data_IF_008383684536
#
_entry.id   IF_008383684536
#
_cell.length_a   1.000
_cell.length_b   1.000
_cell.length_c   1.000
_cell.angle_alpha   90.00
_cell.angle_beta   90.00
_cell.angle_gamma   90.00
#
_symmetry.space_group_name_H-M   'P 1'
#
loop_
_entity.id
_entity.type
_entity.pdbx_description
1 polymer ?
#
# COMPACT_ATOMS: atom_id res chain seq x y z
N UNK A 1 20.48 72.56 -5.06
CA UNK A 1 21.03 71.56 -5.97
C UNK A 1 21.23 70.39 -4.86
N UNK A 2 20.70 69.27 -5.09
CA UNK A 2 21.05 67.93 -4.30
C UNK A 2 20.44 66.80 -4.64
N UNK A 3 19.75 66.28 -5.35
CA UNK A 3 19.79 64.86 -5.80
C UNK A 3 18.64 63.91 -4.86
N UNK A 4 17.49 63.44 -5.23
CA UNK A 4 16.55 62.83 -4.74
C UNK A 4 16.92 61.69 -4.88
N UNK A 5 16.85 60.86 -3.93
CA UNK A 5 17.01 59.02 -4.15
C UNK A 5 15.84 58.41 -4.22
N UNK A 6 14.78 58.56 -4.83
CA UNK A 6 13.42 57.72 -4.89
C UNK A 6 13.93 56.05 -4.50
N UNK A 7 13.68 55.74 -3.72
CA UNK A 7 13.62 54.46 -2.93
C UNK A 7 12.62 53.80 -3.79
N UNK A 8 12.83 52.17 -4.65
CA UNK A 8 12.25 51.80 -5.37
C UNK A 8 11.92 50.59 -4.55
N UNK A 9 10.52 50.72 -4.07
CA UNK A 9 9.92 49.68 -3.04
C UNK A 9 9.36 48.72 -4.05
N UNK A 10 10.82 47.39 -3.31
CA UNK A 10 10.19 46.24 -4.06
C UNK A 10 8.72 45.64 -3.52
N UNK A 11 7.83 45.31 -3.96
CA UNK A 11 6.78 44.59 -3.69
C UNK A 11 6.91 43.55 -3.69
N UNK A 12 6.84 42.61 -2.11
CA UNK A 12 6.25 41.73 -1.82
C UNK A 12 5.22 41.20 -2.08
N UNK A 13 5.21 40.33 -3.24
CA UNK A 13 4.26 39.39 -3.88
C UNK A 13 3.80 38.63 -2.60
N UNK A 14 3.05 38.43 -1.82
CA UNK A 14 2.33 37.58 -0.71
C UNK A 14 2.49 36.46 -1.44
N UNK A 15 3.29 35.45 -1.42
CA UNK A 15 3.09 34.05 -2.17
C UNK A 15 2.19 32.99 -1.41
N UNK A 16 0.94 33.04 -2.14
CA UNK A 16 0.28 32.51 -1.73
C UNK A 16 0.27 30.66 -1.98
N UNK A 17 0.01 29.88 -0.61
CA UNK A 17 -0.15 28.79 -0.24
C UNK A 17 -0.89 27.59 -1.55
N UNK A 18 -0.09 26.82 -2.15
CA UNK A 18 -0.81 25.93 -2.98
C UNK A 18 -1.42 25.08 -2.46
N UNK A 19 -3.04 26.12 -2.33
CA UNK A 19 -4.19 24.90 -1.98
C UNK A 19 -4.58 23.98 -2.94
N UNK A 20 -4.49 23.79 -3.85
CA UNK A 20 -4.59 22.88 -5.09
C UNK A 20 -3.65 21.80 -4.74
N UNK A 21 -2.74 21.88 -4.23
CA UNK A 21 -1.96 20.81 -3.71
C UNK A 21 -2.00 20.01 -2.39
N UNK A 22 -2.24 20.80 -1.82
CA UNK A 22 -2.98 20.28 -0.32
C UNK A 22 -4.31 19.80 -0.61
N UNK A 23 -5.40 19.81 -1.11
CA UNK A 23 -6.24 19.61 -1.83
C UNK A 23 -5.87 18.05 -2.54
N UNK A 24 -5.39 17.58 -3.40
CA UNK A 24 -4.81 16.60 -3.96
C UNK A 24 -4.43 15.54 -2.97
N UNK A 25 -3.26 16.08 -1.97
CA UNK A 25 -2.51 15.21 -1.23
C UNK A 25 -3.66 14.50 0.25
N UNK A 26 -4.50 15.77 0.52
CA UNK A 26 -5.88 15.57 0.74
C UNK A 26 -6.33 13.78 0.59
N UNK A 27 -6.84 14.25 -0.71
CA UNK A 27 -7.67 13.25 -1.46
C UNK A 27 -7.03 11.91 -1.58
N UNK A 28 -6.11 12.35 -1.97
CA UNK A 28 -4.93 11.06 -2.32
C UNK A 28 -4.40 10.14 -0.74
N UNK A 29 -4.60 11.17 0.18
CA UNK A 29 -4.15 11.32 1.69
C UNK A 29 -3.60 10.93 2.10
N UNK A 30 -2.28 11.90 1.35
CA UNK A 30 -0.71 12.09 1.53
C UNK A 30 -0.56 12.99 2.66
N UNK A 31 0.56 12.25 3.56
CA UNK A 31 1.15 13.22 4.62
C UNK A 31 2.30 14.29 3.76
N UNK A 32 3.24 15.21 4.22
CA UNK A 32 4.37 15.89 3.92
C UNK A 32 5.43 14.77 3.95
N UNK A 33 5.26 13.93 4.56
CA UNK A 33 6.53 13.00 4.90
C UNK A 33 6.55 11.67 3.77
N UNK A 34 4.99 11.26 3.65
CA UNK A 34 5.02 10.21 2.17
C UNK A 34 4.88 10.50 0.94
N UNK A 35 4.63 12.26 0.70
CA UNK A 35 4.91 12.83 -0.68
C UNK A 35 6.14 13.16 -0.93
N UNK A 36 6.78 12.98 0.01
CA UNK A 36 8.31 13.25 -0.14
C UNK A 36 9.22 11.67 -0.77
N UNK A 37 8.76 10.85 0.44
CA UNK A 37 9.01 9.68 -0.17
C UNK A 37 8.68 9.20 -1.19
N UNK A 38 7.53 9.24 -1.87
CA UNK A 38 6.82 8.69 -2.88
C UNK A 38 7.79 9.37 -4.31
N UNK A 39 7.78 10.74 -3.78
CA UNK A 39 8.50 11.32 -4.72
C UNK A 39 10.07 11.20 -5.40
N UNK A 40 10.53 10.44 -4.04
CA UNK A 40 11.84 10.06 -3.92
C UNK A 40 11.88 8.68 -4.76
N UNK A 41 10.86 8.06 -4.65
CA UNK A 41 10.63 6.54 -4.90
C UNK A 41 11.20 6.45 -6.39
N UNK A 42 9.75 7.18 -6.85
CA UNK A 42 9.55 7.72 -8.53
C UNK A 42 11.07 7.97 -9.16
N UNK A 43 12.22 9.22 -8.14
CA UNK A 43 13.77 9.69 -9.06
C UNK A 43 14.25 8.39 -9.05
N UNK A 44 14.10 7.54 -7.73
CA UNK A 44 15.06 6.11 -7.95
C UNK A 44 14.61 5.11 -8.80
N UNK A 45 13.83 5.32 -9.08
CA UNK A 45 13.45 4.31 -10.37
C UNK A 45 13.54 4.43 -11.59
N UNK A 46 13.75 6.13 -11.67
CA UNK A 46 14.35 6.63 -12.95
C UNK A 46 16.14 6.64 -13.03
N UNK A 47 16.47 6.44 -12.03
CA UNK A 47 18.15 5.98 -11.37
C UNK A 47 18.93 7.45 -11.04
N UNK A 48 17.86 7.85 -10.20
CA UNK A 48 18.18 9.41 -9.91
C UNK A 48 18.24 9.55 -7.76
N UNK A 49 19.13 10.39 -7.74
CA UNK A 49 19.34 10.59 -6.33
C UNK A 49 17.89 10.66 -5.42
N UNK A 50 17.22 10.74 -4.21
CA UNK A 50 15.93 11.11 -3.83
C UNK A 50 16.87 12.21 -2.76
N UNK A 51 16.33 13.54 -3.68
CA UNK A 51 16.61 14.62 -2.52
C UNK A 51 15.59 15.60 -2.32
N UNK A 52 14.40 15.03 -2.36
CA UNK A 52 12.82 15.71 -1.49
C UNK A 52 12.74 15.03 -0.25
N UNK A 53 12.52 16.15 0.81
CA UNK A 53 12.45 16.31 2.03
C UNK A 53 11.14 16.51 2.50
N UNK A 54 10.12 16.42 3.76
CA UNK A 54 9.12 16.79 3.82
C UNK A 54 9.23 18.44 4.21
N UNK A 55 10.88 19.21 4.56
CA UNK A 55 10.82 20.62 4.08
C UNK A 55 10.11 20.91 2.47
N UNK A 56 11.20 20.33 1.88
CA UNK A 56 10.88 20.18 0.64
C UNK A 56 8.97 20.53 -0.13
N UNK A 57 8.72 19.80 0.57
CA UNK A 57 7.06 19.60 0.59
C UNK A 57 6.52 20.31 0.97
N UNK A 58 6.92 21.03 2.30
CA UNK A 58 6.39 21.83 2.78
C UNK A 58 6.16 23.35 2.09
N UNK A 59 7.66 23.67 1.24
CA UNK A 59 7.94 24.82 0.61
C UNK A 59 7.07 24.83 -0.96
N UNK A 60 6.96 23.05 -1.22
CA UNK A 60 5.56 23.23 -2.28
C UNK A 60 4.07 23.91 -2.15
N UNK A 61 3.89 23.53 -0.55
CA UNK A 61 2.43 23.93 -0.20
C UNK A 61 2.34 25.51 0.11
N UNK A 62 3.74 25.70 0.80
CA UNK A 62 3.79 27.43 1.35
C UNK A 62 3.61 27.78 0.49
N UNK A 63 3.84 27.33 -1.20
CA UNK A 63 4.13 28.10 -2.57
C UNK A 63 5.70 28.73 -2.52
N UNK A 64 6.44 28.83 -1.42
CA UNK A 64 7.85 29.14 -1.49
C UNK A 64 8.70 28.45 -2.60
N UNK A 65 8.63 27.26 -3.03
CA UNK A 65 8.64 27.04 -4.71
C UNK A 65 7.41 27.24 -5.40
N UNK A 66 7.27 27.81 -6.38
CA UNK A 66 6.73 28.08 -7.16
C UNK A 66 6.43 27.20 -8.20
N UNK A 67 8.29 26.74 -8.92
CA UNK A 67 8.09 26.11 -9.42
C UNK A 67 9.34 24.62 -9.43
N UNK A 68 8.91 23.58 -8.84
CA UNK A 68 9.97 22.42 -8.54
C UNK A 68 10.94 22.34 -9.86
N UNK A 69 12.14 21.65 -9.94
CA UNK A 69 13.10 20.97 -10.58
C UNK A 69 12.35 20.01 -11.46
N UNK A 70 12.77 20.15 -12.68
CA UNK A 70 12.40 19.63 -13.58
C UNK A 70 12.00 17.92 -13.57
N UNK A 71 12.76 17.22 -12.41
CA UNK A 71 12.90 15.98 -12.50
C UNK A 71 12.06 15.77 -11.24
N UNK A 72 11.60 16.71 -10.27
CA UNK A 72 10.45 16.74 -8.75
C UNK A 72 8.97 17.08 -9.77
N UNK A 73 9.17 17.42 -10.81
CA UNK A 73 7.50 17.88 -11.58
C UNK A 73 7.25 16.55 -11.93
N UNK A 74 8.29 15.89 -13.23
CA UNK A 74 7.76 14.20 -13.42
C UNK A 74 7.57 13.41 -12.28
N UNK A 75 8.06 13.68 -11.56
CA UNK A 75 7.85 12.02 -10.40
C UNK A 75 6.63 13.23 -9.71
N UNK A 76 6.47 14.14 -9.68
CA UNK A 76 4.96 14.71 -9.02
C UNK A 76 3.86 14.38 -9.79
N UNK A 77 3.61 14.15 -11.45
CA UNK A 77 2.82 13.92 -12.35
C UNK A 77 2.83 12.36 -11.92
N UNK A 78 4.15 11.60 -12.29
CA UNK A 78 3.53 10.34 -12.10
C UNK A 78 3.04 9.76 -10.56
N UNK A 79 3.29 10.50 -9.35
CA UNK A 79 2.71 10.60 -7.90
C UNK A 79 1.18 10.98 -8.43
N UNK A 80 0.64 11.90 -8.59
CA UNK A 80 -0.53 12.32 -8.78
C UNK A 80 -1.44 12.01 -10.48
N UNK A 81 -0.85 11.23 -11.24
CA UNK A 81 -1.31 11.24 -12.58
C UNK A 81 -1.79 12.27 -12.62
N UNK A 82 -1.26 13.80 -12.94
CA UNK A 82 -2.17 14.51 -13.99
C UNK A 82 -0.67 15.42 -14.00
N UNK A 83 -1.13 16.96 -14.72
CA UNK A 83 0.02 17.48 -15.06
C UNK A 83 0.41 18.60 -13.54
N UNK A 84 1.61 18.51 -13.68
CA UNK A 84 2.19 19.43 -12.21
C UNK A 84 1.46 20.72 -12.56
N UNK A 85 0.81 21.52 -13.39
CA UNK A 85 0.41 22.85 -13.62
C UNK A 85 -1.12 22.70 -12.93
N UNK A 86 -1.64 21.40 -12.58
CA UNK A 86 -3.44 20.62 -12.00
C UNK A 86 -2.89 20.97 -10.45
N UNK A 87 -1.48 20.38 -10.16
CA UNK A 87 -0.91 20.93 -8.96
C UNK A 87 -0.45 22.29 -8.20
N UNK A 88 -1.61 23.06 -8.66
CA UNK A 88 -1.08 24.24 -8.54
C UNK A 88 0.30 25.30 -8.53
N UNK A 89 1.35 24.51 -9.01
CA UNK A 89 2.48 24.84 -10.09
C UNK A 89 2.71 25.60 -10.97
N UNK A 90 3.24 26.53 -10.80
CA UNK A 90 3.29 28.19 -12.32
C UNK A 90 4.36 28.57 -12.99
N UNK A 91 4.80 28.16 -14.03
CA UNK A 91 6.04 28.34 -14.90
C UNK A 91 6.35 29.67 -14.09
N UNK A 92 7.63 29.74 -14.03
CA UNK A 92 8.24 31.91 -14.28
C UNK A 92 7.64 31.84 -15.45
N UNK A 93 7.10 33.15 -15.53
CA UNK A 93 6.86 33.34 -16.63
C UNK A 93 8.72 33.73 -17.51
N UNK A 94 9.20 33.25 -18.65
CA UNK A 94 10.14 33.81 -19.19
C UNK A 94 9.70 35.34 -19.81
N UNK A 95 10.53 35.85 -19.69
CA UNK A 95 10.06 37.68 -20.80
C UNK A 95 10.13 37.27 -22.10
N UNK A 96 9.56 37.38 -22.74
CA UNK A 96 9.21 36.63 -24.14
C UNK A 96 10.83 36.73 -25.24
N UNK A 97 11.27 35.52 -25.78
CA UNK A 97 12.29 35.79 -26.27
C UNK A 97 12.59 36.65 -27.14
N UNK A 98 13.72 37.35 -26.69
CA UNK A 98 14.55 38.15 -27.83
C UNK A 98 15.24 37.14 -29.28
N UNK A 99 14.48 38.09 -30.10
CA UNK A 99 14.46 37.31 -31.33
C UNK A 99 15.84 36.84 -31.93
N UNK A 100 16.47 35.72 -31.25
CA UNK A 100 17.77 36.00 -31.81
C UNK A 100 18.67 34.33 -31.05
N UNK A 101 17.52 33.10 -31.46
CA UNK A 101 18.12 31.89 -31.33
C UNK A 101 17.14 30.74 -32.23
N UNK A 102 16.27 30.88 -32.57
CA UNK A 102 15.35 29.65 -33.34
C UNK A 102 15.62 29.56 -34.46
N UNK A 103 16.78 30.08 -35.32
CA UNK A 103 17.42 30.40 -36.41
C UNK A 103 18.27 29.00 -37.00
N UNK A 104 19.24 28.24 -35.83
CA UNK A 104 20.27 27.44 -36.21
C UNK A 104 20.07 26.12 -36.24
N UNK A 105 18.97 25.79 -36.11
CA UNK A 105 18.41 23.77 -36.00
C UNK A 105 17.50 23.72 -36.86
N UNK A 106 16.81 24.59 -37.65
CA UNK A 106 15.68 23.99 -38.21
C UNK A 106 16.23 24.52 -40.22
N UNK A 107 17.59 24.58 -39.96
CA UNK A 107 18.16 25.17 -41.71
C UNK A 107 18.80 23.73 -41.78
N UNK A 108 18.97 22.57 -41.55
CA UNK A 108 19.71 21.54 -41.94
C UNK A 108 18.75 19.89 -42.48
N UNK A 109 17.56 20.21 -42.87
CA UNK A 109 16.60 19.38 -43.37
C UNK A 109 15.26 20.09 -44.21
N UNK A 110 15.33 21.19 -44.78
CA UNK A 110 14.94 21.39 -46.17
C UNK A 110 15.78 21.98 -47.42
N UNK A 111 16.16 20.69 -48.15
CA UNK A 111 16.57 21.31 -49.65
C UNK A 111 17.16 20.37 -49.98
N UNK A 112 16.69 18.81 -50.16
CA UNK A 112 16.71 17.64 -51.44
C UNK A 112 15.25 17.53 -51.61
N UNK A 113 14.78 18.42 -53.02
CA UNK A 113 13.74 17.41 -53.59
C UNK A 113 14.75 17.56 -55.52
N UNK A 114 14.75 16.05 -55.34
CA UNK A 114 13.45 15.69 -56.58
C UNK A 114 14.24 14.39 -57.06
N UNK A 115 13.02 13.62 -57.28
CA UNK A 115 13.04 12.30 -58.55
C UNK A 115 13.10 10.83 -57.43
N UNK A 116 12.30 10.29 -57.45
CA UNK A 116 11.95 8.92 -56.78
C UNK A 116 10.39 8.76 -56.34
N UNK A 117 9.58 7.92 -56.89
CA UNK A 117 8.47 7.40 -56.77
C UNK A 117 8.04 7.13 -55.23
N UNK A 118 7.69 7.23 -54.15
CA UNK A 118 7.31 6.88 -53.37
C UNK A 118 5.88 6.30 -52.96
N UNK A 119 5.64 5.38 -53.06
CA UNK A 119 4.66 4.73 -52.72
C UNK A 119 3.85 5.37 -51.37
N UNK A 120 2.47 5.87 -51.17
CA UNK A 120 2.30 6.16 -49.93
C UNK A 120 2.03 5.67 -48.85
N UNK A 121 3.24 5.85 -48.24
CA UNK A 121 3.43 5.67 -46.81
C UNK A 121 2.59 6.04 -45.83
N UNK A 122 1.38 5.36 -45.75
CA UNK A 122 0.43 5.72 -44.50
C UNK A 122 0.76 5.71 -43.57
N UNK A 123 1.23 7.24 -43.00
CA UNK A 123 1.82 7.37 -41.61
C UNK A 123 0.62 6.62 -40.81
N UNK A 124 0.73 5.40 -40.94
CA UNK A 124 -0.23 4.11 -39.96
C UNK A 124 0.54 5.02 -38.74
N UNK A 125 -0.43 5.61 -37.62
CA UNK A 125 0.61 5.95 -35.91
C UNK A 125 1.05 4.22 -35.53
N UNK A 126 2.27 4.28 -35.62
CA UNK A 126 3.13 2.90 -35.39
C UNK A 126 2.05 2.59 -34.62
N UNK A 127 1.48 0.96 -34.13
CA UNK A 127 0.68 1.02 -33.14
C UNK A 127 1.84 0.58 -32.05
N UNK A 128 1.44 1.03 -30.73
CA UNK A 128 2.54 1.44 -29.50
C UNK A 128 2.57 -0.26 -29.03
N UNK A 129 3.29 -1.36 -29.63
CA UNK A 129 3.42 -2.72 -29.85
C UNK A 129 4.08 -2.81 -28.31
N UNK A 130 3.15 -3.17 -27.06
CA UNK A 130 2.98 -3.66 -25.73
C UNK A 130 3.76 -4.67 -25.56
N UNK A 131 4.93 -4.60 -24.84
CA UNK A 131 5.52 -5.81 -24.21
C UNK A 131 5.79 -6.01 -23.24
N UNK A 132 7.00 -7.39 -23.00
CA UNK A 132 6.96 -7.84 -21.80
C UNK A 132 7.73 -6.54 -21.19
N UNK A 133 8.65 -5.95 -22.01
CA UNK A 133 9.50 -4.97 -20.94
C UNK A 133 8.59 -3.86 -20.43
N UNK A 134 7.00 -3.85 -21.11
CA UNK A 134 5.97 -2.77 -20.31
C UNK A 134 5.63 -3.78 -19.01
N UNK A 135 5.35 -4.79 -18.89
CA UNK A 135 4.89 -5.55 -17.54
C UNK A 135 6.04 -5.56 -16.96
N UNK A 136 7.22 -5.71 -16.90
CA UNK A 136 8.80 -5.75 -15.85
C UNK A 136 8.55 -4.47 -15.63
N UNK A 137 8.58 -3.03 -16.39
CA UNK A 137 8.16 -2.35 -15.83
C UNK A 137 7.24 -1.61 -14.66
N UNK A 138 5.81 -2.14 -14.63
CA UNK A 138 4.84 -2.26 -13.98
C UNK A 138 5.10 -2.82 -12.74
N UNK A 139 6.05 -3.96 -12.71
CA UNK A 139 5.84 -5.13 -11.96
C UNK A 139 7.49 -4.92 -10.67
N UNK A 140 8.35 -4.03 -11.85
CA UNK A 140 9.15 -2.71 -11.01
C UNK A 140 8.29 -1.78 -10.03
N UNK A 141 7.51 -1.12 -10.82
CA UNK A 141 6.54 0.11 -9.63
C UNK A 141 5.76 -0.31 -8.67
N UNK A 142 5.47 -1.83 -8.98
CA UNK A 142 4.87 -2.20 -7.81
C UNK A 142 5.52 -2.99 -6.98
N UNK A 143 6.86 -3.39 -7.23
CA UNK A 143 7.58 -3.73 -6.11
C UNK A 143 8.06 -2.82 -5.05
N UNK A 144 8.22 -0.86 -5.35
CA UNK A 144 8.51 -0.19 -4.27
C UNK A 144 6.66 -0.17 -3.74
N UNK A 145 5.89 -0.01 -4.22
CA UNK A 145 4.75 -0.09 -3.47
C UNK A 145 4.65 -1.20 -2.49
N UNK A 146 5.09 -2.22 -2.32
CA UNK A 146 4.70 -3.48 -1.44
C UNK A 146 5.74 -3.19 -0.74
N UNK A 147 6.88 -3.01 -0.64
CA UNK A 147 7.90 -2.05 0.88
C UNK A 147 7.46 -0.78 1.14
N UNK A 148 6.21 0.14 0.40
CA UNK A 148 5.44 0.86 1.30
C UNK A 148 4.89 0.32 1.95
N UNK A 149 3.46 -0.73 1.47
CA UNK A 149 2.61 -1.14 2.06
C UNK A 149 3.51 -1.70 3.60
N UNK A 150 4.20 -2.52 3.60
CA UNK A 150 5.02 -2.86 4.76
C UNK A 150 5.04 -1.75 5.69
N UNK A 151 4.95 -0.43 5.31
CA UNK A 151 5.58 0.18 6.12
C UNK A 151 3.88 1.11 7.06
N UNK A 152 3.04 1.46 6.01
CA UNK A 152 2.20 2.28 6.09
C UNK A 152 1.24 1.82 5.17
N UNK A 153 0.79 0.54 5.34
CA UNK A 153 -0.33 0.28 5.08
C UNK A 153 -1.51 0.62 5.48
N UNK A 154 -2.75 0.21 5.07
CA UNK A 154 -3.84 0.70 5.68
C UNK A 154 -4.10 2.10 5.09
N UNK A 155 -3.60 2.86 4.93
CA UNK A 155 -3.22 3.87 4.21
C UNK A 155 -4.56 4.21 2.87
N UNK A 156 -5.21 5.74 2.42
CA UNK A 156 -5.37 5.57 1.51
C UNK A 156 -4.62 5.84 -0.17
N UNK A 157 -3.29 6.37 0.49
CA UNK A 157 -2.18 6.42 -0.70
C UNK A 157 -1.98 5.06 -1.28
N UNK A 158 -1.99 3.87 -0.48
CA UNK A 158 -1.14 2.51 -0.47
C UNK A 158 -2.67 2.21 -1.58
N UNK A 159 -4.00 2.53 -1.02
CA UNK A 159 -5.03 2.30 -2.00
C UNK A 159 -4.97 2.45 -3.40
N UNK A 160 -4.71 3.72 -3.42
CA UNK A 160 -4.81 4.66 -4.30
C UNK A 160 -3.52 4.50 -5.59
N UNK A 161 -2.66 4.44 -5.07
CA UNK A 161 -0.94 3.91 -5.81
C UNK A 161 -1.33 2.84 -6.46
N UNK A 162 -1.86 1.73 -6.17
CA UNK A 162 -2.22 0.24 -6.18
C UNK A 162 -3.78 0.25 -7.11
N UNK A 163 -4.30 1.53 -7.23
CA UNK A 163 -5.52 1.09 -8.13
C UNK A 163 -4.81 2.16 -9.28
N UNK A 164 -3.96 3.11 -9.15
CA UNK A 164 -3.95 3.85 -10.47
C UNK A 164 -2.86 2.79 -10.96
N UNK A 165 -2.01 2.08 -10.52
CA UNK A 165 -1.15 1.55 -11.34
C UNK A 165 -1.51 0.09 -11.60
N UNK A 166 -3.12 -0.23 -11.06
CA UNK A 166 -4.12 -0.98 -12.03
C UNK A 166 -4.45 -0.70 -13.46
N UNK A 167 -4.65 0.67 -13.06
CA UNK A 167 -5.06 1.20 -14.56
C UNK A 167 -3.90 1.53 -15.54
N UNK A 168 -2.67 1.59 -15.13
CA UNK A 168 -1.59 2.05 -16.10
C UNK A 168 -1.85 0.42 -16.92
N UNK A 169 -1.80 -0.77 -16.28
CA UNK A 169 -1.98 -2.28 -16.72
C UNK A 169 -3.00 -2.26 -17.59
N UNK A 170 -4.28 -1.52 -17.52
CA UNK A 170 -5.55 -2.00 -18.56
C UNK A 170 -5.65 -0.80 -19.55
N UNK A 171 -4.39 0.22 -19.17
CA UNK A 171 -4.73 1.05 -20.08
C UNK A 171 -3.60 1.02 -21.56
N UNK A 172 -2.44 -0.12 -21.10
CA UNK A 172 -1.74 -0.84 -22.11
C UNK A 172 -2.52 -1.61 -22.70
N UNK A 173 -3.24 -2.70 -21.91
CA UNK A 173 -4.57 -3.52 -22.87
C UNK A 173 -5.12 -3.55 -23.74
N UNK A 174 -5.69 -1.84 -23.51
CA UNK A 174 -6.87 -1.23 -24.63
C UNK A 174 -6.12 -0.62 -25.27
N UNK A 175 -4.90 0.04 -25.59
CA UNK A 175 -4.31 1.19 -26.47
C UNK A 175 -3.36 -0.22 -27.10
N UNK A 176 -2.51 -1.24 -27.18
CA UNK A 176 -1.48 -2.22 -27.55
C UNK A 176 -2.07 -3.15 -28.61
N UNK A 177 -1.10 -2.90 -29.96
CA UNK A 177 -1.27 -4.56 -30.45
C UNK A 177 -0.13 -5.32 -29.89
N UNK A 178 -0.86 -6.46 -28.73
CA UNK A 178 0.09 -7.33 -28.09
C UNK A 178 -0.48 -8.73 -28.36
N UNK A 179 0.52 -9.95 -28.04
CA UNK A 179 0.40 -11.00 -28.30
C UNK A 179 -0.57 -11.55 -26.89
N UNK A 180 -1.00 -12.50 -26.70
CA UNK A 180 -1.67 -13.39 -26.04
C UNK A 180 -1.17 -13.47 -25.09
N UNK A 181 0.20 -13.84 -24.46
CA UNK A 181 0.86 -13.83 -23.44
C UNK A 181 1.30 -12.91 -22.81
N UNK A 182 1.37 -11.24 -23.46
CA UNK A 182 1.75 -9.93 -23.20
C UNK A 182 0.12 -9.89 -22.26
N UNK A 183 -0.51 -10.21 -23.40
CA UNK A 183 -2.12 -9.63 -22.36
C UNK A 183 -2.44 -10.53 -21.47
N UNK A 184 -1.88 -11.87 -20.91
CA UNK A 184 -2.45 -12.56 -19.82
C UNK A 184 -1.83 -11.62 -18.88
N UNK A 185 -0.25 -11.39 -19.05
CA UNK A 185 0.48 -10.87 -17.88
C UNK A 185 -0.10 -9.32 -17.40
N UNK A 186 -0.40 -8.85 -18.50
CA UNK A 186 -1.24 -7.27 -18.22
C UNK A 186 -2.65 -7.35 -17.03
N UNK A 187 -3.33 -8.43 -17.57
CA UNK A 187 -4.32 -9.02 -16.86
C UNK A 187 -3.97 -9.22 -15.22
N UNK A 188 -2.63 -10.12 -15.61
CA UNK A 188 -1.89 -10.35 -14.15
C UNK A 188 -1.40 -9.56 -13.35
N UNK A 189 -1.34 -8.06 -13.61
CA UNK A 189 -0.29 -7.07 -12.89
C UNK A 189 -1.16 -6.71 -12.44
N UNK A 190 -2.58 -6.13 -13.66
CA UNK A 190 -3.76 -5.46 -13.33
C UNK A 190 -4.51 -6.12 -11.49
N UNK A 191 -4.64 -7.42 -11.83
CA UNK A 191 -5.61 -8.31 -10.71
C UNK A 191 -4.43 -8.22 -9.83
N UNK A 192 -3.14 -8.14 -9.54
CA UNK A 192 -2.13 -8.24 -8.78
C UNK A 192 -2.06 -6.87 -7.82
N UNK A 193 -2.32 -5.95 -8.72
CA UNK A 193 -2.03 -4.29 -7.68
C UNK A 193 -3.48 -3.92 -7.48
N UNK A 194 -4.59 -4.59 -8.31
CA UNK A 194 -6.05 -4.28 -7.51
C UNK A 194 -6.31 -5.45 -6.18
N UNK A 195 -5.27 -6.28 -5.95
CA UNK A 195 -5.25 -7.17 -4.95
C UNK A 195 -4.68 -6.31 -4.15
N UNK A 196 -3.84 -5.71 -3.93
CA UNK A 196 -3.02 -4.52 -3.02
C UNK A 196 -4.15 -3.29 -3.08
N UNK A 197 -4.28 -2.88 -3.41
CA UNK A 197 -5.74 -2.10 -3.27
C UNK A 197 -6.77 -2.89 -2.19
N UNK A 198 -7.23 -3.70 -2.44
CA UNK A 198 -7.97 -4.54 -1.47
C UNK A 198 -7.69 -4.80 -0.24
N UNK A 199 -6.49 -5.68 -0.02
CA UNK A 199 -5.86 -5.18 1.16
C UNK A 199 -5.34 -3.90 1.81
N UNK A 200 -5.01 -3.48 1.43
CA UNK A 200 -5.19 -1.41 1.87
C UNK A 200 -6.26 -1.09 2.35
N UNK A 201 -7.64 -1.80 1.50
CA UNK A 201 -8.51 -0.75 1.64
C UNK A 201 -9.43 -1.91 3.23
N UNK A 202 -9.07 -3.56 3.20
CA UNK A 202 -9.00 -4.23 3.97
C UNK A 202 -8.78 -3.43 5.76
N UNK A 203 -7.39 -3.28 5.75
CA UNK A 203 -6.41 -2.50 6.94
C UNK A 203 -7.32 -1.07 7.19
N UNK A 204 -7.25 -1.17 6.29
CA UNK A 204 -8.19 0.97 6.42
C UNK A 204 -9.80 0.78 7.10
N UNK A 205 -9.85 -0.34 6.92
CA UNK A 205 -11.52 -1.10 7.59
C UNK A 205 -12.28 -0.43 6.70
N UNK A 206 -11.88 -0.47 5.30
CA UNK A 206 -13.04 0.65 4.38
C UNK A 206 -13.33 -0.83 3.71
N UNK A 207 -14.64 -1.16 4.06
CA UNK A 207 -14.90 -2.81 3.82
C UNK A 207 -15.83 -2.62 2.61
N UNK A 208 -16.68 -1.87 1.99
CA UNK A 208 -17.56 -1.55 1.21
C UNK A 208 -16.71 -1.56 -0.50
N UNK A 209 -15.33 -0.40 -0.21
CA UNK A 209 -14.15 -0.22 -0.65
C UNK A 209 -13.43 -1.16 -1.28
N UNK A 210 -13.23 -2.72 0.01
CA UNK A 210 -12.68 -3.37 -0.14
C UNK A 210 -13.32 -4.18 -0.98
N UNK A 211 -14.69 -4.46 -0.86
CA UNK A 211 -16.02 -5.24 -1.91
C UNK A 211 -15.38 -4.98 -3.07
N UNK A 212 -15.88 -3.91 -3.80
CA UNK A 212 -15.38 -3.69 -5.33
C UNK A 212 -14.13 -3.78 -5.86
N UNK A 213 -13.18 -3.67 -5.26
CA UNK A 213 -11.68 -4.03 -5.46
C UNK A 213 -11.57 -5.54 -5.20
N UNK A 214 -12.27 -6.84 -4.88
CA UNK A 214 -12.16 -7.82 -4.83
C UNK A 214 -13.06 -8.19 -6.22
N UNK A 215 -14.09 -8.02 -6.11
CA UNK A 215 -14.96 -8.68 -7.30
C UNK A 215 -14.08 -7.50 -8.65
N UNK A 216 -13.97 -6.76 -8.65
CA UNK A 216 -12.73 -6.23 -9.95
C UNK A 216 -11.59 -6.95 -9.73
N UNK A 217 -10.67 -7.26 -8.95
CA UNK A 217 -9.65 -8.47 -8.85
C UNK A 217 -10.03 -9.71 -9.68
N UNK A 218 -10.79 -10.09 -8.77
CA UNK A 218 -11.10 -11.71 -9.00
C UNK A 218 -11.79 -11.90 -10.51
N UNK A 219 -12.52 -11.29 -11.28
CA UNK A 219 -12.58 -10.56 -12.61
C UNK A 219 -11.23 -10.85 -13.78
N UNK A 220 -10.27 -9.97 -13.19
CA UNK A 220 -8.60 -10.20 -13.84
C UNK A 220 -8.16 -10.93 -13.82
N UNK A 221 -8.39 -11.60 -12.69
CA UNK A 221 -7.49 -12.89 -12.68
C UNK A 221 -8.03 -14.03 -13.19
N UNK A 222 -9.45 -14.26 -13.31
CA UNK A 222 -9.87 -15.44 -14.29
C UNK A 222 -9.51 -14.65 -15.81
N UNK A 223 -9.51 -13.62 -16.26
CA UNK A 223 -8.93 -13.12 -17.43
C UNK A 223 -7.49 -13.55 -17.66
N UNK A 224 -6.85 -13.16 -16.62
CA UNK A 224 -5.08 -13.65 -17.07
C UNK A 224 -4.76 -15.38 -16.75
N UNK A 225 -6.02 -16.16 -15.70
CA UNK A 225 -5.37 -17.57 -16.18
C UNK A 225 -4.51 -17.86 -14.89
N UNK A 226 -3.90 -16.81 -14.48
CA UNK A 226 -2.75 -17.09 -13.43
C UNK A 226 -3.28 -17.55 -11.94
N UNK A 227 -3.08 -18.91 -10.93
CA UNK A 227 -3.58 -19.43 -10.25
C UNK A 227 -2.87 -18.47 -9.27
N UNK A 228 -1.50 -18.54 -9.31
CA UNK A 228 -1.49 -18.21 -7.88
C UNK A 228 -1.54 -16.06 -7.71
N UNK A 229 -2.24 -15.42 -8.23
CA UNK A 229 -3.21 -14.21 -8.33
C UNK A 229 -4.63 -14.46 -7.66
N UNK A 230 -5.35 -16.03 -8.45
CA UNK A 230 -6.25 -16.21 -7.72
C UNK A 230 -6.23 -16.22 -6.57
N UNK A 231 -5.62 -17.18 -6.41
CA UNK A 231 -4.98 -17.63 -4.85
C UNK A 231 -4.75 -16.44 -4.10
N UNK A 232 -3.96 -15.91 -3.99
CA UNK A 232 -4.30 -14.16 -3.21
C UNK A 232 -5.36 -13.90 -2.98
N UNK A 233 -6.12 -13.37 -3.95
CA UNK A 233 -7.36 -12.83 -4.66
C UNK A 233 -8.43 -13.70 -3.00
N UNK A 234 -8.37 -14.70 -3.64
CA UNK A 234 -9.89 -15.35 -2.79
C UNK A 234 -9.47 -15.29 -0.93
N UNK A 235 -7.98 -15.52 -0.95
CA UNK A 235 -7.40 -15.73 0.56
C UNK A 235 -8.27 -14.41 1.31
N UNK A 236 -7.68 -13.33 0.32
CA UNK A 236 -7.52 -11.78 0.98
C UNK A 236 -9.60 -11.78 1.02
N UNK A 237 -10.17 -12.28 0.11
CA UNK A 237 -11.47 -12.19 -0.06
C UNK A 237 -12.02 -12.82 1.76
N UNK A 238 -11.51 -14.06 2.14
CA UNK A 238 -11.68 -14.90 3.25
C UNK A 238 -11.10 -13.88 4.46
N UNK A 239 -10.56 -12.92 4.46
CA UNK A 239 -9.59 -12.03 5.48
C UNK A 239 -10.49 -11.02 5.39
N UNK A 240 -11.32 -10.56 4.55
CA UNK A 240 -12.46 -9.45 4.15
C UNK A 240 -13.47 -9.82 4.95
N UNK A 241 -14.06 -10.82 4.86
CA UNK A 241 -15.47 -11.44 5.30
C UNK A 241 -15.21 -11.92 6.41
N UNK A 242 -13.92 -12.04 7.38
CA UNK A 242 -13.34 -12.59 8.58
C UNK A 242 -13.90 -11.18 9.51
N UNK A 243 -12.85 -10.35 9.05
CA UNK A 243 -13.11 -9.03 9.45
C UNK A 243 -14.45 -8.23 9.35
N UNK A 244 -15.00 -8.55 8.73
CA UNK A 244 -16.69 -8.23 8.74
C UNK A 244 -17.87 -8.85 9.51
N UNK A 245 -17.08 -10.15 10.26
CA UNK A 245 -17.46 -10.86 11.11
C UNK A 245 -18.89 -11.83 10.40
N UNK A 246 -18.04 -12.67 8.81
CA UNK A 246 -19.21 -13.38 8.35
C UNK A 246 -18.56 -14.32 7.73
N UNK A 247 -18.44 -15.62 9.19
CA UNK A 247 -17.50 -16.31 8.81
C UNK A 247 -17.84 -17.76 7.69
N UNK A 248 -19.27 -17.91 7.82
CA UNK A 248 -19.69 -18.45 6.61
C UNK A 248 -18.94 -18.09 5.18
N UNK A 249 -19.35 -16.77 5.14
CA UNK A 249 -18.83 -16.60 3.43
C UNK A 249 -17.25 -16.56 3.39
N UNK A 250 -16.78 -16.22 4.87
CA UNK A 250 -15.30 -16.11 4.90
C UNK A 250 -14.65 -18.08 4.47
N UNK A 251 -15.35 -18.63 5.20
CA UNK A 251 -15.12 -19.78 4.96
C UNK A 251 -14.86 -20.36 3.39
N UNK A 252 -16.30 -19.73 2.67
CA UNK A 252 -16.64 -20.23 1.34
C UNK A 252 -15.27 -19.71 0.63
N UNK A 253 -15.24 -18.21 0.76
CA UNK A 253 -13.94 -17.47 -0.14
C UNK A 253 -13.01 -18.36 0.33
N UNK A 254 -12.38 -18.56 1.25
CA UNK A 254 -10.56 -19.23 1.97
C UNK A 254 -11.12 -20.45 0.85
N UNK A 255 -12.09 -21.19 0.94
CA UNK A 255 -11.94 -23.03 0.66
C UNK A 255 -11.81 -22.69 -0.90
N UNK A 256 -12.27 -21.81 -1.73
CA UNK A 256 -12.21 -21.35 -3.26
C UNK A 256 -10.09 -20.93 -3.61
N UNK A 257 -9.90 -20.25 -2.44
CA UNK A 257 -8.03 -20.38 -2.58
C UNK A 257 -7.50 -21.89 -2.18
N UNK A 258 -8.06 -22.64 -1.06
CA UNK A 258 -7.90 -23.97 -0.92
C UNK A 258 -7.86 -24.55 -1.79
N UNK A 259 -8.93 -24.90 -2.87
CA UNK A 259 -8.99 -25.84 -3.77
C UNK A 259 -8.34 -25.68 -4.86
N UNK A 260 -7.97 -25.02 -4.72
CA UNK A 260 -6.89 -24.38 -6.59
C UNK A 260 -5.92 -25.50 -6.27
N UNK A 261 -5.33 -25.56 -7.80
CA UNK A 261 -4.24 -26.45 -7.97
C UNK A 261 -3.40 -26.15 -7.19
N UNK A 262 -2.33 -25.04 -7.33
CA UNK A 262 -1.20 -24.19 -6.42
C UNK A 262 -1.20 -24.47 -5.26
N UNK A 263 -2.63 -24.31 -4.48
CA UNK A 263 -2.76 -25.19 -3.16
C UNK A 263 -2.52 -26.37 -2.84
N UNK A 264 -2.40 -27.42 -3.69
CA UNK A 264 -1.88 -28.76 -3.89
C UNK A 264 -0.82 -28.82 -4.23
N UNK A 265 -0.34 -28.21 -5.14
CA UNK A 265 0.98 -28.50 -5.62
C UNK A 265 2.26 -27.78 -4.22
N UNK A 266 2.00 -26.39 -4.43
CA UNK A 266 3.40 -25.74 -3.18
C UNK A 266 2.58 -25.60 -1.61
N UNK A 267 3.54 -26.31 -0.99
CA UNK A 267 3.05 -26.24 0.30
C UNK A 267 3.11 -25.26 1.28
N UNK A 268 3.56 -24.15 0.41
CA UNK A 268 3.51 -22.33 0.94
C UNK A 268 2.04 -22.36 1.01
N UNK A 269 1.82 -22.21 -0.49
CA UNK A 269 0.37 -22.09 -0.61
C UNK A 269 -0.65 -22.49 0.36
N UNK A 270 -0.71 -24.53 0.52
CA UNK A 270 -1.21 -25.31 1.60
C UNK A 270 -1.29 -24.65 2.77
N UNK A 271 -0.27 -23.92 3.15
CA UNK A 271 0.08 -23.35 4.49
C UNK A 271 -0.34 -22.35 5.15
N UNK A 272 -0.54 -21.27 3.85
CA UNK A 272 -1.22 -19.89 3.95
C UNK A 272 -2.66 -20.07 3.97
N UNK A 273 -3.00 -21.11 3.23
CA UNK A 273 -4.44 -21.39 2.87
C UNK A 273 -4.83 -22.22 4.27
N UNK A 274 -4.73 -23.04 4.80
CA UNK A 274 -4.77 -23.28 6.37
C UNK A 274 -4.47 -22.73 7.34
N UNK A 275 -3.37 -21.41 7.52
CA UNK A 275 -3.43 -20.88 8.40
C UNK A 275 -4.43 -19.61 8.38
N UNK A 276 -4.86 -19.28 7.34
CA UNK A 276 -6.02 -17.96 7.09
C UNK A 276 -7.39 -18.89 7.42
N UNK A 277 -7.57 -20.37 7.11
CA UNK A 277 -8.86 -20.59 7.52
C UNK A 277 -9.00 -21.08 9.01
N UNK A 278 -7.87 -21.41 9.65
CA UNK A 278 -7.98 -21.82 11.26
C UNK A 278 -8.18 -20.12 11.85
N UNK A 279 -8.03 -19.32 11.22
CA UNK A 279 -8.10 -17.75 12.23
C UNK A 279 -9.26 -17.03 11.61
N UNK A 280 -10.29 -17.96 10.34
CA UNK A 280 -11.41 -17.73 10.47
C UNK A 280 -12.77 -19.06 11.01
N UNK A 281 -11.80 -19.93 11.38
CA UNK A 281 -12.44 -20.80 12.33
C UNK A 281 -12.62 -20.61 13.66
N UNK A 282 -11.94 -19.55 13.93
CA UNK A 282 -11.57 -19.02 15.45
C UNK A 282 -13.15 -18.43 15.90
N UNK A 283 -13.43 -17.97 14.67
CA UNK A 283 -15.16 -17.13 14.54
C UNK A 283 -16.57 -18.61 15.35
N UNK A 284 -15.86 -19.46 14.80
CA UNK A 284 -16.92 -20.51 14.51
C UNK A 284 -16.95 -21.08 16.03
N UNK A 285 -15.91 -20.87 17.16
CA UNK A 285 -15.53 -21.82 18.56
C UNK A 285 -15.31 -23.44 18.93
N UNK A 286 -15.04 -23.66 17.54
CA UNK A 286 -14.73 -25.13 16.91
C UNK A 286 -12.78 -25.10 17.51
N UNK A 287 -12.59 -25.47 18.96
CA UNK A 287 -11.18 -25.23 19.31
C UNK A 287 -10.69 -26.53 18.52
N UNK A 288 -11.34 -27.44 18.39
CA UNK A 288 -10.65 -28.69 17.62
C UNK A 288 -10.43 -28.63 16.34
N UNK A 289 -11.28 -27.91 15.58
CA UNK A 289 -10.92 -27.85 13.98
C UNK A 289 -10.00 -26.55 14.38
N UNK A 290 -9.90 -25.71 14.89
CA UNK A 290 -8.85 -24.64 15.03
C UNK A 290 -7.29 -25.00 15.12
N UNK A 291 -7.20 -26.17 16.38
CA UNK A 291 -6.00 -26.91 16.63
C UNK A 291 -5.46 -27.43 15.49
N UNK A 292 -6.41 -28.37 14.66
CA UNK A 292 -6.06 -29.64 13.77
C UNK A 292 -5.56 -28.65 12.61
N UNK A 293 -6.57 -27.58 12.04
CA UNK A 293 -6.08 -26.88 11.02
C UNK A 293 -4.46 -26.03 11.08
N UNK A 294 -4.20 -25.38 12.26
CA UNK A 294 -3.21 -25.09 12.48
C UNK A 294 -1.83 -26.48 12.68
N UNK A 295 -2.47 -27.38 12.43
CA UNK A 295 -1.32 -27.90 12.64
C UNK A 295 -0.74 -28.56 11.36
N UNK A 296 -1.89 -28.46 10.22
CA UNK A 296 -2.34 -28.85 9.06
C UNK A 296 -1.07 -27.55 8.09
N UNK A 297 -1.44 -26.20 9.01
CA UNK A 297 -0.54 -24.90 8.08
C UNK A 297 0.90 -25.33 8.79
N UNK A 298 1.38 -25.94 9.75
CA UNK A 298 2.85 -25.91 10.49
C UNK A 298 3.36 -26.73 9.26
N UNK A 299 2.99 -28.06 9.32
CA UNK A 299 3.04 -29.76 8.45
C UNK A 299 3.67 -28.94 7.01
N UNK A 300 2.80 -28.10 6.55
CA UNK A 300 2.68 -27.64 5.19
C UNK A 300 4.13 -26.44 5.18
N UNK A 301 4.06 -25.76 5.88
CA UNK A 301 5.14 -24.77 5.96
C UNK A 301 6.48 -25.13 5.97
N UNK A 302 7.06 -26.64 7.36
CA UNK A 302 7.86 -26.94 7.36
C UNK A 302 8.25 -28.27 6.02
N UNK A 303 7.29 -28.63 5.51
CA UNK A 303 7.52 -28.88 3.99
C UNK A 303 8.09 -27.90 3.18
N UNK A 304 7.74 -27.31 3.07
CA UNK A 304 8.15 -26.37 2.23
C UNK A 304 9.64 -26.00 1.79
N UNK A 305 10.30 -26.25 0.65
CA UNK A 305 11.41 -25.52 0.14
C UNK A 305 11.61 -24.03 0.04
N UNK A 306 12.51 -23.88 0.75
CA UNK A 306 13.31 -22.12 0.53
C UNK A 306 13.52 -21.65 -0.73
N UNK A 307 13.92 -22.77 -1.27
CA UNK A 307 14.43 -22.75 -2.74
C UNK A 307 13.67 -22.47 -3.69
N UNK A 308 12.97 -22.73 -3.87
CA UNK A 308 11.60 -23.00 -4.64
C UNK A 308 10.92 -20.92 -5.11
N UNK A 309 11.19 -21.23 -6.01
CA UNK A 309 10.52 -20.10 -7.05
C UNK A 309 9.36 -19.55 -6.31
N UNK A 310 8.93 -18.63 -5.85
CA UNK A 310 7.42 -18.34 -5.49
C UNK A 310 7.40 -16.80 -5.92
N UNK A 311 6.15 -16.03 -6.18
CA UNK A 311 5.89 -14.72 -6.71
C UNK A 311 6.19 -13.62 -5.65
N UNK A 312 7.36 -12.82 -6.15
CA UNK A 312 7.46 -11.51 -4.48
C UNK A 312 6.78 -11.21 -3.79
N UNK A 313 5.10 -11.19 -3.77
CA UNK A 313 4.49 -10.81 -2.52
C UNK A 313 4.01 -12.17 -1.59
N UNK A 314 4.66 -13.28 -1.87
CA UNK A 314 4.16 -14.64 -1.25
C UNK A 314 5.39 -14.30 -0.47
N UNK A 315 7.05 -14.60 -0.73
CA UNK A 315 7.88 -14.20 0.07
C UNK A 315 8.04 -13.08 0.80
N UNK A 316 7.69 -12.19 0.36
CA UNK A 316 7.70 -10.54 1.08
C UNK A 316 6.66 -10.58 2.18
N UNK A 317 5.79 -11.36 2.74
CA UNK A 317 5.05 -11.21 3.52
C UNK A 317 4.66 -12.63 4.08
N UNK A 318 4.61 -14.02 4.12
CA UNK A 318 4.51 -15.02 4.63
C UNK A 318 5.40 -16.22 5.09
N UNK A 319 5.53 -16.43 6.32
CA UNK A 319 6.75 -17.10 6.65
C UNK A 319 6.09 -17.51 8.44
N UNK A 320 6.71 -18.02 8.98
CA UNK A 320 6.41 -18.50 10.39
C UNK A 320 5.88 -17.34 11.66
N UNK A 321 6.73 -16.28 11.13
CA UNK A 321 5.88 -15.17 11.83
C UNK A 321 4.38 -14.90 11.64
N UNK A 322 4.17 -14.55 10.85
CA UNK A 322 2.76 -14.16 9.94
C UNK A 322 1.65 -15.74 10.18
N UNK A 323 2.37 -17.03 9.98
CA UNK A 323 1.72 -18.09 10.48
C UNK A 323 1.26 -17.62 12.15
N UNK A 324 2.12 -17.71 12.74
CA UNK A 324 2.02 -17.58 14.72
C UNK A 324 0.90 -16.12 14.38
N UNK A 325 1.09 -14.94 13.59
CA UNK A 325 0.14 -13.67 13.80
C UNK A 325 -0.86 -14.45 13.71
N UNK A 326 -1.46 -15.30 12.73
CA UNK A 326 -2.68 -15.95 12.12
C UNK A 326 -3.27 -16.74 13.17
N UNK A 327 -2.50 -17.41 14.18
CA UNK A 327 -3.15 -18.49 15.17
C UNK A 327 -3.09 -17.71 16.55
N UNK A 328 -2.64 -16.30 16.56
CA UNK A 328 -3.28 -15.34 17.77
C UNK A 328 -4.55 -15.32 17.48
N UNK A 329 -4.38 -14.66 15.45
CA UNK A 329 -5.53 -14.29 16.01
C UNK A 329 -7.17 -15.32 15.75
N UNK A 330 -6.62 -16.62 15.42
CA UNK A 330 -7.68 -17.66 15.81
C UNK A 330 -7.96 -18.04 17.36
N UNK A 331 -6.95 -18.06 17.73
CA UNK A 331 -7.15 -18.38 19.56
C UNK A 331 -8.05 -17.09 19.77
N UNK A 332 -7.70 -15.93 19.67
CA UNK A 332 -8.22 -14.41 20.70
C UNK A 332 -9.40 -14.64 19.74
N UNK A 333 -10.09 -15.47 18.75
CA UNK A 333 -11.21 -15.41 18.65
C UNK A 333 -12.41 -16.28 19.54
N UNK A 334 -11.42 -17.24 19.85
CA UNK A 334 -12.09 -18.59 20.36
C UNK A 334 -12.03 -18.46 21.99
N UNK A 335 -11.19 -16.98 22.52
CA UNK A 335 -11.50 -16.86 23.66
C UNK A 335 -10.22 -17.46 24.51
N UNK A 336 -9.21 -18.64 23.69
CA UNK A 336 -8.15 -19.03 24.14
C UNK A 336 -7.03 -18.20 24.26
N UNK A 337 -6.83 -17.45 25.20
CA UNK A 337 -6.24 -16.32 25.59
C UNK A 337 -4.08 -16.90 26.01
N UNK A 338 -4.58 -17.70 26.75
CA UNK A 338 -3.13 -17.89 26.91
C UNK A 338 -2.28 -18.97 25.69
N UNK A 339 -3.00 -19.90 23.95
CA UNK A 339 -2.60 -19.90 23.49
C UNK A 339 -2.34 -18.81 22.12
N UNK A 340 -2.90 -17.88 22.28
CA UNK A 340 -2.83 -16.32 21.72
C UNK A 340 -1.98 -15.77 22.44
N UNK A 341 -1.73 -15.88 23.71
CA UNK A 341 -0.20 -15.08 24.17
C UNK A 341 0.63 -15.54 23.62
N UNK A 342 1.08 -17.22 23.83
CA UNK A 342 2.14 -17.99 22.85
C UNK A 342 2.15 -17.53 21.40
N UNK A 343 1.40 -17.41 20.98
CA UNK A 343 1.36 -17.12 19.44
C UNK A 343 2.21 -15.77 19.10
N UNK A 344 1.58 -14.87 20.27
CA UNK A 344 1.91 -13.54 19.93
C UNK A 344 3.35 -13.37 19.96
N UNK A 345 3.75 -13.84 21.43
CA UNK A 345 5.20 -13.98 21.89
C UNK A 345 6.28 -14.56 20.57
N UNK A 346 5.80 -15.64 20.18
CA UNK A 346 6.45 -16.70 18.86
C UNK A 346 6.30 -15.62 17.58
N UNK A 347 5.33 -14.88 17.13
CA UNK A 347 5.02 -14.55 15.86
C UNK A 347 5.88 -12.95 16.50
N UNK A 348 6.37 -11.99 17.50
CA UNK A 348 6.94 -11.20 17.60
C UNK A 348 8.28 -11.32 17.82
N UNK A 349 8.59 -12.67 18.07
CA UNK A 349 10.64 -12.93 18.39
C UNK A 349 10.79 -13.29 16.73
N UNK A 350 9.85 -13.23 15.51
CA UNK A 350 10.24 -13.89 14.25
C UNK A 350 10.18 -12.95 13.55
N UNK A 351 9.41 -12.16 13.63
CA UNK A 351 8.55 -10.73 12.49
C UNK A 351 9.77 -9.74 12.25
N UNK A 352 10.03 -9.91 10.86
CA UNK A 352 11.30 -9.10 10.42
C UNK A 352 11.19 -7.61 10.73
N UNK A 353 12.26 -6.83 11.18
CA UNK A 353 12.02 -5.45 11.01
C UNK A 353 11.26 -4.09 10.43
N UNK A 354 11.69 -4.35 9.37
CA UNK A 354 10.61 -4.05 8.19
C UNK A 354 9.47 -3.90 8.17
N UNK A 355 8.60 -5.18 9.06
CA UNK A 355 7.13 -5.53 9.17
C UNK A 355 6.73 -4.38 10.06
N UNK A 356 6.42 -3.34 10.22
CA UNK A 356 6.21 -2.29 11.66
C UNK A 356 4.52 -2.54 11.35
N UNK A 357 4.05 -2.18 10.45
CA UNK A 357 2.50 -2.64 10.57
C UNK A 357 1.92 -4.46 11.02
N UNK A 358 2.67 -5.00 10.68
CA UNK A 358 2.79 -6.48 11.12
C UNK A 358 2.66 -6.88 12.74
N UNK A 359 4.14 -5.77 13.32
CA UNK A 359 4.66 -6.23 14.24
C UNK A 359 3.38 -5.31 14.90
N UNK A 360 3.07 -4.45 14.79
CA UNK A 360 2.03 -3.34 15.75
C UNK A 360 0.90 -4.07 15.88
N UNK A 361 0.49 -4.80 14.83
CA UNK A 361 -1.20 -5.44 14.46
C UNK A 361 -0.87 -6.58 15.74
N UNK A 362 0.21 -7.62 15.75
CA UNK A 362 0.61 -8.65 16.52
C UNK A 362 0.84 -8.42 18.02
N UNK A 363 1.48 -7.16 18.24
CA UNK A 363 1.17 -6.50 19.75
C UNK A 363 -0.18 -6.14 20.44
N UNK A 364 -0.46 -5.34 19.55
CA UNK A 364 -2.15 -5.11 20.10
C UNK A 364 -3.10 -6.22 20.52
N UNK A 365 -2.79 -7.53 19.55
CA UNK A 365 -3.30 -8.77 19.69
C UNK A 365 -2.59 -9.09 21.19
N UNK A 366 -1.62 -9.58 20.97
CA UNK A 366 -0.59 -9.92 22.36
C UNK A 366 -1.47 -9.40 23.63
N UNK A 367 -1.51 -7.76 23.47
CA UNK A 367 -2.18 -6.91 24.83
C UNK A 367 -3.76 -7.48 25.03
N UNK A 368 -4.24 -7.76 23.96
CA UNK A 368 -6.00 -8.28 23.76
C UNK A 368 -5.80 -9.54 24.83
N UNK A 369 -4.74 -10.68 24.62
CA UNK A 369 -4.19 -11.44 24.67
C UNK A 369 -4.54 -11.86 26.31
N UNK A 370 -3.38 -10.93 26.86
CA UNK A 370 -3.17 -10.92 28.27
C UNK A 370 -3.93 -10.15 29.16
N UNK A 371 -5.54 -9.17 28.44
CA UNK A 371 -5.90 -8.55 29.11
C UNK A 371 -7.27 -9.67 29.44
N UNK A 372 -7.74 -10.72 28.58
CA UNK A 372 -8.14 -11.81 28.46
C UNK A 372 -8.20 -12.56 29.43
N UNK A 373 -6.73 -12.72 29.45
CA UNK A 373 -5.99 -13.58 31.18
C UNK A 373 -6.45 -13.00 32.56
N UNK A 374 -6.85 -11.44 32.18
CA UNK A 374 -6.70 -10.84 33.55
C UNK A 374 -5.39 -10.42 33.96
N UNK A 375 -4.71 -10.16 33.22
CA UNK A 375 -3.05 -10.01 33.19
C UNK A 375 -2.82 -8.34 33.29
N UNK A 376 -3.28 -7.53 33.98
CA UNK A 376 -3.81 -6.17 33.23
C UNK A 376 -2.51 -5.19 33.22
N UNK A 377 -1.39 -5.51 34.27
CA UNK A 377 -0.10 -4.89 34.12
C UNK A 377 -0.04 -5.46 32.75
N UNK A 378 0.69 -6.50 32.78
CA UNK A 378 1.08 -6.93 31.72
C UNK A 378 0.79 -6.37 30.32
N UNK A 379 -0.97 -6.57 30.05
CA UNK A 379 -1.70 -6.18 28.82
C UNK A 379 -1.49 -4.81 28.71
N UNK A 380 -1.22 -3.77 29.67
CA UNK A 380 -1.38 -2.40 29.71
C UNK A 380 -0.21 -2.01 29.40
N UNK A 381 1.32 -2.34 29.59
CA UNK A 381 2.27 -2.26 29.28
C UNK A 381 2.38 -2.80 27.75
N UNK A 382 2.20 -3.76 27.29
CA UNK A 382 2.49 -4.46 25.69
C UNK A 382 1.13 -3.16 24.99
N UNK A 383 0.46 -2.67 25.70
CA UNK A 383 -0.57 -1.68 24.26
C UNK A 383 0.44 -0.62 24.69
N UNK A 384 0.92 -0.11 25.51
CA UNK A 384 1.67 1.15 25.49
C UNK A 384 2.87 0.99 24.78
N UNK A 385 3.03 -0.21 24.59
CA UNK A 385 4.68 -0.60 23.88
C UNK A 385 4.48 -0.02 22.26
N UNK A 386 2.90 -0.01 21.98
CA UNK A 386 2.31 -0.14 20.11
C UNK A 386 3.54 1.84 20.06
N UNK A 387 3.73 1.32 18.83
CA UNK A 387 4.24 2.79 18.52
C UNK A 387 3.47 4.16 18.28
N UNK A 388 3.43 5.35 18.77
CA UNK A 388 2.68 6.55 18.54
C UNK A 388 2.26 6.90 17.27
N UNK A 389 2.28 6.92 16.80
CA UNK A 389 2.61 7.31 15.49
C UNK A 389 1.64 6.26 14.46
N UNK A 390 1.81 4.85 15.13
CA UNK A 390 1.29 4.20 14.20
C UNK A 390 -0.07 3.70 14.64
N UNK A 391 -0.37 3.61 16.25
CA UNK A 391 -1.32 3.30 17.09
C UNK A 391 -2.57 4.55 16.48
N UNK A 392 -2.68 5.51 16.48
CA UNK A 392 -3.25 7.58 15.76
C UNK A 392 -3.14 7.22 14.56
N UNK A 393 -2.50 6.70 13.74
CA UNK A 393 -2.81 6.93 12.23
C UNK A 393 -3.58 5.95 11.43
N UNK A 394 -3.26 4.24 11.71
CA UNK A 394 -3.35 3.13 11.37
C UNK A 394 -5.21 3.10 11.65
N UNK A 395 -5.97 2.83 10.76
CA UNK A 395 -7.56 2.44 11.37
C UNK A 395 -7.40 1.08 11.82
N UNK A 396 -7.23 0.53 11.08
CA UNK A 396 -7.03 -1.04 12.44
C UNK A 396 -6.88 -0.88 13.48
N UNK A 397 -5.28 -0.75 13.80
CA UNK A 397 -4.77 -0.17 15.22
C UNK A 397 -5.61 0.67 15.94
N UNK A 398 -5.81 1.54 15.34
CA UNK A 398 -6.77 2.82 16.62
C UNK A 398 -8.07 1.97 16.85
N UNK A 399 -8.78 1.53 15.74
CA UNK A 399 -9.69 0.43 16.21
C UNK A 399 -9.45 -0.68 17.61
N UNK A 400 -8.54 -1.16 17.18
CA UNK A 400 -7.82 -2.37 18.52
C UNK A 400 -7.52 -1.99 19.56
N UNK A 401 -6.65 -0.48 19.60
CA UNK A 401 -6.24 -0.11 20.73
C UNK A 401 -7.96 0.61 21.38
N UNK A 402 -8.84 1.09 20.85
CA UNK A 402 -9.93 1.63 21.05
C UNK A 402 -10.72 0.57 22.04
N UNK A 403 -11.14 -0.94 21.46
CA UNK A 403 -11.36 -2.37 22.06
C UNK A 403 -11.13 -2.59 22.84
N UNK A 404 -9.36 -2.28 23.33
CA UNK A 404 -8.45 -2.84 24.32
C UNK A 404 -9.06 -1.63 25.54
N UNK A 405 -8.99 -0.24 25.32
CA UNK A 405 -9.63 0.46 26.19
C UNK A 405 -10.89 0.35 26.98
N UNK A 406 -11.77 -0.23 26.11
CA UNK A 406 -13.20 0.19 26.47
C UNK A 406 -12.86 -1.65 27.13
N UNK A 407 -12.23 -2.54 26.77
CA UNK A 407 -12.70 -3.51 27.97
C UNK A 407 -11.69 -3.84 29.03
N UNK A 408 -10.56 -2.62 28.84
CA UNK A 408 -10.02 -2.72 30.11
C UNK A 408 -10.90 -1.67 30.95
N UNK A 409 -11.69 -1.51 30.97
CA UNK A 409 -12.73 -0.03 31.34
C UNK A 409 -13.85 -0.89 31.90
N UNK A 410 -14.05 -1.81 31.22
CA UNK A 410 -15.30 -2.96 31.73
C UNK A 410 -14.46 -3.86 33.39
N UNK A 411 -13.62 -4.40 32.98
CA UNK A 411 -12.66 -4.76 34.01
C UNK A 411 -11.93 -4.35 35.08
N UNK A 412 -11.77 -2.90 35.28
CA UNK A 412 -10.93 -2.23 35.94
C UNK A 412 -11.25 -0.69 36.33
N UNK A 413 -12.76 -0.29 35.78
CA UNK A 413 -13.22 0.86 35.61
C UNK A 413 -12.70 2.24 36.45
N UNK A 414 -12.30 1.81 37.56
CA UNK A 414 -11.41 2.64 38.84
C UNK A 414 -10.10 2.27 39.25
N UNK A 415 -9.62 1.39 38.71
CA UNK A 415 -8.23 0.83 39.75
C UNK A 415 -7.20 1.94 38.72
N UNK A 416 -5.81 1.37 39.24
CA UNK A 416 -4.18 2.24 38.57
C UNK A 416 -4.37 2.00 37.29
N UNK A 417 -4.34 0.75 36.66
CA UNK A 417 -4.27 0.20 35.18
C UNK A 417 -5.33 1.40 34.41
N UNK A 418 -6.55 1.19 34.80
CA UNK A 418 -7.41 1.98 33.55
C UNK A 418 -6.68 3.52 33.88
N UNK A 419 -6.33 4.06 34.63
CA UNK A 419 -5.98 5.51 35.12
C UNK A 419 -4.84 6.06 34.12
N UNK A 420 -3.53 4.83 34.16
CA UNK A 420 -2.60 4.43 33.26
C UNK A 420 -2.60 4.52 31.98
N UNK A 421 -3.75 3.91 31.86
CA UNK A 421 -3.66 3.52 30.27
C UNK A 421 -4.70 4.82 29.83
N UNK A 422 -5.57 5.59 30.57
CA UNK A 422 -6.06 6.97 30.37
C UNK A 422 -5.36 7.85 29.89
N UNK A 423 -4.75 8.32 31.20
CA UNK A 423 -3.66 9.18 30.58
C UNK A 423 -2.50 8.92 29.82
N UNK A 424 -2.11 7.84 29.61
CA UNK A 424 -1.57 7.65 28.36
C UNK A 424 -2.60 7.90 27.05
N UNK A 425 -3.69 7.99 26.92
CA UNK A 425 -4.30 8.39 25.88
C UNK A 425 -4.24 9.98 25.55
N UNK A 426 -4.27 10.07 26.41
CA UNK A 426 -4.82 11.46 26.76
C UNK A 426 -3.74 12.16 26.68
N UNK A 427 -2.68 11.84 26.84
CA UNK A 427 -1.55 12.99 26.59
C UNK A 427 -0.95 12.47 25.12
N UNK A 428 -1.18 11.39 24.54
CA UNK A 428 -1.49 11.46 23.06
C UNK A 428 -1.94 12.25 22.53
N UNK A 429 -3.44 12.59 22.65
CA UNK A 429 -4.20 13.35 21.89
C UNK A 429 -3.59 15.07 22.04
N UNK A 430 -3.13 15.39 23.00
CA UNK A 430 -2.49 16.64 23.15
C UNK A 430 -1.37 16.78 22.58
N UNK A 431 -0.33 15.60 22.32
CA UNK A 431 1.02 16.00 21.57
C UNK A 431 1.06 14.65 20.68
N UNK A 432 0.12 15.45 19.41
CA UNK A 432 0.73 14.72 17.87
C UNK A 432 1.84 14.93 17.45
N UNK A 433 2.87 14.01 17.87
CA UNK A 433 4.14 13.85 17.26
C UNK A 433 4.42 13.94 15.81
#
# INVERSE_FOLDING_TARGET
MGFFHGRCRVYCVAMEDNDILKRRMAEAGYTQAELAEAVNADLRACGHEGTVSDRTVRNWLTGKTRWPHRRQRAALEAVFQCPVTELGFVPWREAPPSASEEVTLQRRRFLFASAGTALGASADRARHRVGMSDVDRLLAKFSVLIVSDHRYGGRLTIESQAAALAGEALALQARGTAGQRVRCALYACAASFTSSALWAAIDGRRFGVAQRHFERAASLAAMSGELTIQFRIWSHAGSLYRHMARPIDALAANDVARNLHIARRDPMFASLGHARHAAILGLTGDARAVRQTLGHAQEALEASDPAEQRPMWMNAFYDRAELHSLALAACLALGDYEAAEAHGHSSLALVRPEMQRSRAITTARLAQAQLGQGELESAVATAMSVPADVAAEHPRITGMMQEFGAALGLLDASGPHAQVWGQYVHDRQRNPQ
#
